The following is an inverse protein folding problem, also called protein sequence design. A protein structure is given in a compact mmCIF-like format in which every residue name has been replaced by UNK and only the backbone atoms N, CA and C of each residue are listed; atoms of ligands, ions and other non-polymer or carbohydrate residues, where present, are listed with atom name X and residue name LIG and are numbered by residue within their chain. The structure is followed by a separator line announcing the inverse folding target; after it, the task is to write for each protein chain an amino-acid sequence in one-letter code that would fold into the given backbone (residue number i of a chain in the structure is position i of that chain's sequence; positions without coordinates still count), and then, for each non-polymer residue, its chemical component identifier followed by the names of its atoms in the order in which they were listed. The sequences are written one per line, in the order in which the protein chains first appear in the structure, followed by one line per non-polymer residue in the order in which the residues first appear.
data_IF_639664194325
#
_entry.id   IF_639664194325
#
_cell.length_a   1.000
_cell.length_b   1.000
_cell.length_c   1.000
_cell.angle_alpha   90.00
_cell.angle_beta   90.00
_cell.angle_gamma   90.00
#
_symmetry.space_group_name_H-M   'P 1'
#
loop_
_entity.id
_entity.type
_entity.pdbx_description
1 polymer ?
#
# COMPACT_ATOMS: atom_id res chain seq x y z
N UNK A 1 -21.04 -65.73 39.30
CA UNK A 1 -20.17 -64.68 39.51
C UNK A 1 -19.28 -64.63 39.04
N UNK A 2 -18.83 -63.35 38.40
CA UNK A 2 -19.32 -62.34 37.88
C UNK A 2 -19.81 -62.30 36.31
N UNK A 3 -20.70 -61.91 35.30
CA UNK A 3 -20.85 -61.29 34.58
C UNK A 3 -20.98 -59.89 34.63
N UNK A 4 -20.29 -59.11 33.80
CA UNK A 4 -20.76 -57.69 33.95
C UNK A 4 -19.16 -57.06 32.97
N UNK A 5 -19.06 -56.78 31.86
CA UNK A 5 -18.20 -55.74 31.39
C UNK A 5 -18.68 -55.30 30.23
N UNK A 6 -19.27 -54.46 30.03
CA UNK A 6 -19.66 -53.12 28.95
C UNK A 6 -19.13 -53.94 27.24
N UNK A 7 -20.64 -54.06 26.58
CA UNK A 7 -20.57 -53.41 25.12
C UNK A 7 -20.30 -52.25 24.95
N UNK A 8 -19.33 -51.25 24.71
CA UNK A 8 -19.51 -49.78 24.36
C UNK A 8 -20.07 -49.59 22.76
N UNK A 9 -21.14 -49.17 22.68
CA UNK A 9 -21.59 -48.58 21.22
C UNK A 9 -20.43 -47.98 20.41
N UNK A 10 -20.39 -48.39 19.36
CA UNK A 10 -19.49 -47.93 18.38
C UNK A 10 -20.27 -46.77 17.61
N UNK A 11 -21.49 -45.86 18.40
CA UNK A 11 -22.07 -44.93 17.79
C UNK A 11 -21.29 -43.86 18.72
N UNK A 12 -20.30 -43.96 19.27
CA UNK A 12 -19.35 -42.06 20.12
C UNK A 12 -18.77 -41.20 19.03
N UNK A 13 -17.80 -42.37 18.47
CA UNK A 13 -16.81 -41.69 17.49
C UNK A 13 -17.78 -40.64 16.29
N UNK A 14 -18.42 -41.45 15.93
CA UNK A 14 -19.34 -40.75 14.30
C UNK A 14 -19.99 -39.29 15.20
N UNK A 15 -21.11 -39.27 16.30
CA UNK A 15 -21.49 -38.43 17.00
C UNK A 15 -20.70 -37.09 17.59
N UNK A 16 -19.14 -37.64 17.95
CA UNK A 16 -18.60 -36.26 18.52
C UNK A 16 -17.38 -35.83 17.42
N UNK A 17 -17.52 -36.65 16.19
CA UNK A 17 -16.97 -36.03 14.18
C UNK A 17 -17.67 -35.14 14.66
N UNK A 18 -19.13 -35.57 14.12
CA UNK A 18 -20.14 -34.29 14.11
C UNK A 18 -19.58 -33.04 14.47
N UNK A 19 -19.96 -33.50 16.08
CA UNK A 19 -20.17 -32.15 17.26
C UNK A 19 -18.85 -31.07 16.87
N UNK A 20 -17.95 -31.72 16.93
CA UNK A 20 -16.33 -30.94 16.40
C UNK A 20 -16.39 -30.42 15.15
N UNK A 21 -16.86 -31.03 13.86
CA UNK A 21 -17.09 -30.48 12.57
C UNK A 21 -18.41 -29.37 12.89
N UNK A 22 -19.27 -29.60 13.71
CA UNK A 22 -20.10 -28.36 13.84
C UNK A 22 -19.91 -27.13 14.71
N UNK A 23 -19.13 -27.80 15.75
CA UNK A 23 -18.32 -26.17 16.21
C UNK A 23 -16.88 -25.63 15.85
N UNK A 24 -16.12 -26.21 14.86
CA UNK A 24 -15.43 -26.00 13.57
C UNK A 24 -16.37 -25.08 12.35
N UNK A 25 -17.54 -25.58 12.38
CA UNK A 25 -18.66 -24.52 11.15
C UNK A 25 -18.53 -23.35 11.61
N UNK A 26 -19.21 -23.43 13.67
CA UNK A 26 -19.81 -22.63 14.05
C UNK A 26 -18.48 -21.66 14.39
N UNK A 27 -17.59 -21.73 14.69
CA UNK A 27 -16.02 -20.78 14.62
C UNK A 27 -15.83 -20.55 13.35
N UNK A 28 -15.95 -21.01 12.30
CA UNK A 28 -15.73 -20.17 11.01
C UNK A 28 -16.61 -19.25 10.69
N UNK A 29 -17.56 -20.05 11.20
CA UNK A 29 -19.07 -18.96 10.41
C UNK A 29 -19.02 -17.40 11.18
N UNK A 30 -19.04 -17.52 12.43
CA UNK A 30 -18.91 -16.77 13.33
C UNK A 30 -17.94 -15.40 13.12
N UNK A 31 -16.74 -16.42 12.71
CA UNK A 31 -15.47 -15.25 12.84
C UNK A 31 -15.43 -14.73 11.14
N UNK A 32 -15.90 -15.38 10.12
CA UNK A 32 -16.62 -14.28 8.89
C UNK A 32 -17.68 -13.57 9.01
N UNK A 33 -18.56 -14.46 9.79
CA UNK A 33 -19.82 -12.87 9.97
C UNK A 33 -19.63 -11.94 10.84
N UNK A 34 -18.79 -11.96 12.07
CA UNK A 34 -18.27 -10.93 13.07
C UNK A 34 -17.01 -9.73 11.92
N UNK A 35 -16.37 -10.84 11.35
CA UNK A 35 -15.54 -10.15 10.51
C UNK A 35 -16.39 -8.68 9.04
N UNK A 36 -16.69 -9.51 8.45
CA UNK A 36 -17.88 -8.83 7.36
C UNK A 36 -18.32 -7.76 7.69
N UNK A 37 -19.17 -7.80 9.06
CA UNK A 37 -20.03 -6.69 9.91
C UNK A 37 -19.18 -5.87 9.63
N UNK A 38 -18.02 -6.01 10.80
CA UNK A 38 -16.97 -5.07 10.71
C UNK A 38 -16.22 -4.38 9.88
N UNK A 39 -15.78 -5.20 9.15
CA UNK A 39 -15.48 -4.71 7.77
C UNK A 39 -16.11 -4.01 7.14
N UNK A 40 -17.49 -4.42 6.57
CA UNK A 40 -18.24 -3.70 6.04
C UNK A 40 -18.77 -2.61 6.52
N UNK A 41 -18.57 -1.99 7.95
CA UNK A 41 -19.02 -0.99 8.20
C UNK A 41 -17.55 -0.14 8.19
N UNK A 42 -16.28 -0.61 7.84
CA UNK A 42 -15.24 0.46 7.82
C UNK A 42 -14.90 1.02 6.66
N UNK A 43 -15.24 -0.43 5.31
CA UNK A 43 -14.95 0.39 4.32
C UNK A 43 -15.89 1.35 3.73
N UNK A 44 -17.13 0.93 3.95
CA UNK A 44 -18.13 2.24 3.65
C UNK A 44 -17.73 3.46 4.46
N UNK A 45 -17.54 3.20 5.77
CA UNK A 45 -16.93 4.51 6.23
C UNK A 45 -16.21 5.43 5.47
N UNK A 46 -14.66 4.67 5.25
CA UNK A 46 -13.36 5.75 4.77
C UNK A 46 -14.21 5.81 3.31
N UNK A 47 -14.59 5.14 2.26
CA UNK A 47 -14.81 5.84 1.43
C UNK A 47 -15.57 6.97 1.39
N UNK A 48 -16.58 6.69 2.34
CA UNK A 48 -17.71 8.00 2.37
C UNK A 48 -17.36 9.25 2.89
N UNK A 49 -15.73 9.66 3.53
CA UNK A 49 -15.24 10.47 4.32
C UNK A 49 -13.97 11.13 3.08
N UNK A 50 -13.35 10.05 2.87
CA UNK A 50 -12.29 10.92 1.73
C UNK A 50 -12.99 10.94 0.54
N UNK A 51 -13.50 10.51 0.24
CA UNK A 51 -14.43 11.31 -1.17
C UNK A 51 -15.20 12.72 -1.21
N UNK A 52 -15.48 13.24 0.02
CA UNK A 52 -16.07 14.10 0.12
C UNK A 52 -15.71 15.92 0.36
N UNK A 53 -14.43 16.17 0.19
CA UNK A 53 -14.18 17.30 0.11
C UNK A 53 -12.98 17.44 -1.27
N UNK A 54 -13.39 18.14 -2.34
CA UNK A 54 -12.71 18.86 -3.55
C UNK A 54 -12.69 20.26 -3.20
N UNK A 55 -13.04 20.93 -2.29
CA UNK A 55 -13.46 21.97 -2.46
C UNK A 55 -12.77 22.86 -1.19
N UNK A 56 -11.61 23.14 -0.62
CA UNK A 56 -11.38 24.30 -0.19
C UNK A 56 -9.60 24.37 0.23
N UNK A 57 -9.36 24.92 -0.65
CA UNK A 57 -7.52 25.31 -0.22
C UNK A 57 -7.41 26.02 -1.89
N UNK A 58 -7.85 27.57 -1.36
CA UNK A 58 -7.15 28.47 -2.55
C UNK A 58 -7.49 29.82 -1.49
N UNK A 59 -6.54 30.06 -0.40
CA UNK A 59 -6.05 31.60 -0.01
C UNK A 59 -5.43 31.06 0.98
N UNK A 60 -3.89 31.80 0.82
CA UNK A 60 -3.50 32.21 2.11
C UNK A 60 -1.48 31.99 1.46
N UNK A 61 -1.10 32.99 0.50
CA UNK A 61 0.36 33.42 -0.05
C UNK A 61 -0.11 34.98 -0.21
N UNK A 62 -0.68 35.88 0.21
CA UNK A 62 0.17 37.26 -0.47
C UNK A 62 0.13 37.75 1.04
N UNK A 63 1.70 38.07 1.72
CA UNK A 63 1.71 39.25 2.28
C UNK A 63 3.14 38.98 3.30
N UNK A 64 4.27 39.76 2.36
CA UNK A 64 5.32 40.40 2.75
C UNK A 64 6.55 40.46 2.15
N UNK A 65 6.69 40.89 1.61
CA UNK A 65 8.42 41.70 1.40
C UNK A 65 8.11 43.22 1.29
N UNK A 66 8.70 43.94 2.07
CA UNK A 66 8.70 45.72 1.94
C UNK A 66 10.11 45.72 1.37
N UNK A 67 9.70 47.20 1.00
CA UNK A 67 11.58 48.36 0.65
C UNK A 67 12.74 47.56 1.02
N UNK A 68 13.47 48.20 -0.42
CA UNK A 68 14.75 48.13 -0.50
C UNK A 68 14.94 48.68 -1.99
N UNK A 69 15.44 50.11 -1.81
CA UNK A 69 15.91 50.63 -3.35
C UNK A 69 17.51 49.98 -3.95
N UNK A 70 17.77 50.20 -5.45
CA UNK A 70 18.75 50.35 -6.06
C UNK A 70 18.24 50.08 -7.54
N UNK A 71 18.65 51.67 -8.31
CA UNK A 71 18.12 52.05 -9.70
C UNK A 71 19.26 50.64 -10.87
N UNK A 72 19.35 50.63 -11.70
CA UNK A 72 19.75 50.66 -13.10
C UNK A 72 19.53 50.30 -14.29
N UNK A 73 19.34 50.94 -15.06
CA UNK A 73 18.74 51.57 -16.59
C UNK A 73 19.46 50.53 -18.07
N UNK A 74 18.17 50.43 -18.92
CA UNK A 74 18.75 49.83 -20.30
C UNK A 74 17.15 48.88 -20.53
N UNK A 75 16.73 49.56 -21.70
CA UNK A 75 16.75 49.15 -22.85
C UNK A 75 16.37 48.48 -23.95
N UNK A 76 15.93 47.97 -25.09
CA UNK A 76 15.12 47.27 -25.96
C UNK A 76 13.70 46.84 -25.94
N UNK A 77 12.46 46.81 -26.41
CA UNK A 77 12.33 46.88 -28.10
C UNK A 77 11.75 45.32 -27.40
N UNK A 78 10.92 45.01 -28.50
CA UNK A 78 9.52 45.87 -29.96
C UNK A 78 8.31 44.68 -29.62
N UNK A 79 7.43 45.78 -29.61
CA UNK A 79 5.87 45.87 -30.84
C UNK A 79 4.87 44.17 -30.20
N UNK A 80 3.95 44.87 -29.45
CA UNK A 80 2.52 44.06 -30.27
C UNK A 80 1.87 43.37 -30.97
N UNK A 81 0.57 43.11 -30.80
CA UNK A 81 -0.69 42.51 -29.64
C UNK A 81 -1.15 41.59 -30.62
N UNK A 82 -2.51 40.66 -29.65
CA UNK A 82 -3.69 40.48 -29.83
C UNK A 82 -4.72 39.91 -28.70
N UNK A 83 -5.85 41.11 -28.84
CA UNK A 83 -6.87 41.22 -27.80
C UNK A 83 -8.12 40.00 -28.55
N UNK A 84 -8.79 39.31 -27.71
CA UNK A 84 -10.70 38.83 -27.71
C UNK A 84 -10.43 38.32 -26.58
N UNK A 85 -11.45 38.55 -25.67
CA UNK A 85 -12.91 38.35 -25.79
C UNK A 85 -13.16 37.09 -25.96
N UNK A 86 -13.63 36.61 -24.73
CA UNK A 86 -14.86 35.78 -24.75
C UNK A 86 -14.98 35.46 -23.42
N UNK A 87 -16.20 35.82 -23.26
CA UNK A 87 -16.83 35.74 -21.47
C UNK A 87 -17.81 34.82 -22.26
N UNK A 88 -17.99 33.82 -21.77
CA UNK A 88 -19.60 32.67 -21.45
C UNK A 88 -20.10 32.65 -20.21
N UNK A 89 -20.95 33.67 -19.94
CA UNK A 89 -21.44 33.57 -18.95
C UNK A 89 -22.60 32.11 -18.60
N UNK A 90 -22.92 31.38 -17.85
CA UNK A 90 -23.63 29.92 -17.98
C UNK A 90 -24.64 30.45 -16.57
N UNK A 91 -25.76 30.65 -17.08
CA UNK A 91 -26.85 30.71 -16.29
C UNK A 91 -27.36 29.49 -15.72
N UNK A 92 -27.71 29.11 -14.54
CA UNK A 92 -28.73 28.42 -13.99
C UNK A 92 -30.13 28.85 -13.13
N UNK A 93 -30.85 28.33 -12.98
CA UNK A 93 -32.11 28.48 -12.76
C UNK A 93 -32.72 27.14 -11.51
N UNK A 94 -32.55 27.32 -10.65
CA UNK A 94 -33.06 26.67 -9.84
C UNK A 94 -34.68 25.59 -10.16
N UNK A 95 -35.06 24.35 -9.67
CA UNK A 95 -35.22 23.82 -8.33
C UNK A 95 -35.30 22.33 -7.77
N UNK A 96 -35.58 22.27 -7.23
CA UNK A 96 -35.99 20.85 -6.38
C UNK A 96 -36.05 19.43 -7.03
N UNK A 97 -35.04 18.30 -6.39
CA UNK A 97 -35.33 17.34 -5.07
C UNK A 97 -34.81 16.65 -4.64
N UNK A 98 -34.84 15.56 -3.33
CA UNK A 98 -33.99 15.49 -2.70
C UNK A 98 -34.19 13.51 -3.03
N UNK A 99 -32.58 13.42 -3.97
CA UNK A 99 -32.05 11.75 -4.32
C UNK A 99 -30.34 12.65 -3.79
N UNK A 100 -29.95 11.78 -2.68
CA UNK A 100 -28.65 11.91 -2.30
C UNK A 100 -27.80 11.60 -3.42
N UNK A 101 -27.74 12.40 -3.89
CA UNK A 101 -26.48 12.27 -5.43
C UNK A 101 -25.25 11.70 -4.73
N UNK A 102 -24.90 10.49 -4.96
CA UNK A 102 -23.56 10.44 -5.41
C UNK A 102 -23.06 11.11 -6.06
N UNK A 103 -22.28 11.73 -6.11
CA UNK A 103 -22.01 12.92 -7.26
C UNK A 103 -20.83 12.12 -7.83
N UNK A 104 -21.53 11.69 -9.05
CA UNK A 104 -20.84 10.44 -10.09
C UNK A 104 -19.93 11.58 -10.51
N UNK A 105 -18.13 11.24 -10.31
CA UNK A 105 -17.13 11.36 -10.46
C UNK A 105 -17.30 11.93 -11.76
N UNK A 106 -16.93 13.14 -12.85
CA UNK A 106 -16.51 13.51 -14.06
C UNK A 106 -15.46 12.39 -14.42
N UNK A 107 -15.88 11.40 -15.40
CA UNK A 107 -14.45 10.48 -15.99
C UNK A 107 -13.61 11.02 -16.35
N UNK A 108 -13.40 12.55 -16.62
CA UNK A 108 -12.16 13.50 -17.05
C UNK A 108 -11.84 14.24 -15.73
N UNK A 109 -12.51 13.39 -14.46
CA UNK A 109 -11.37 14.44 -13.42
C UNK A 109 -10.09 13.24 -12.62
N UNK A 110 -9.18 13.54 -12.27
CA UNK A 110 -8.19 12.78 -11.45
C UNK A 110 -8.30 13.04 -9.99
N UNK A 111 -8.31 12.08 -9.42
CA UNK A 111 -8.15 12.27 -7.98
C UNK A 111 -7.92 11.14 -7.15
N UNK A 112 -7.39 11.29 -5.53
CA UNK A 112 -6.27 10.63 -4.85
C UNK A 112 -7.21 9.57 -4.66
N UNK A 113 -6.83 8.19 -5.35
CA UNK A 113 -7.35 7.06 -4.67
C UNK A 113 -6.38 5.69 -4.37
N UNK A 114 -7.02 4.86 -3.17
CA UNK A 114 -6.19 4.06 -2.96
C UNK A 114 -5.54 3.17 -3.74
N UNK A 115 -4.51 2.39 -3.16
CA UNK A 115 -3.87 1.25 -4.49
C UNK A 115 -4.96 0.16 -4.83
N UNK A 116 -4.69 -0.04 -6.31
CA UNK A 116 -5.52 -1.06 -6.53
C UNK A 116 -4.43 -2.12 -7.16
N UNK A 117 -2.98 -2.23 -6.71
CA UNK A 117 -1.59 -3.20 -6.67
C UNK A 117 -1.04 -2.61 -5.56
N UNK A 118 -0.15 -3.46 -5.28
CA UNK A 118 0.80 -3.76 -4.61
C UNK A 118 2.18 -4.32 -4.96
N UNK A 119 3.24 -3.76 -4.84
CA UNK A 119 4.55 -4.43 -5.48
C UNK A 119 5.24 -4.84 -4.18
N UNK A 120 5.09 -5.95 -3.42
CA UNK A 120 5.28 -6.41 -1.91
C UNK A 120 6.63 -6.58 -1.75
N UNK A 121 7.38 -6.96 -2.68
CA UNK A 121 8.49 -7.88 -2.59
C UNK A 121 9.19 -8.17 -3.83
N UNK A 122 10.03 -9.33 -3.62
CA UNK A 122 11.14 -9.33 -2.64
C UNK A 122 12.55 -8.18 -3.15
N UNK A 123 12.91 -7.47 -2.65
CA UNK A 123 14.50 -6.82 -2.16
C UNK A 123 14.81 -7.52 -2.86
N UNK A 124 15.54 -6.44 -4.37
CA UNK A 124 16.81 -7.10 -5.11
C UNK A 124 16.48 -8.06 -6.53
N UNK A 125 15.07 -8.52 -6.53
CA UNK A 125 14.49 -9.43 -6.94
C UNK A 125 13.97 -8.55 -8.83
N UNK A 126 13.89 -7.40 -8.96
CA UNK A 126 13.87 -6.57 -9.94
C UNK A 126 12.48 -5.78 -10.26
N UNK A 127 12.04 -5.29 -8.49
CA UNK A 127 11.04 -5.07 -8.13
C UNK A 127 10.94 -3.49 -8.63
N UNK A 128 11.91 -2.71 -8.85
CA UNK A 128 12.08 -1.81 -9.74
C UNK A 128 11.78 -1.55 -11.10
N UNK A 129 12.68 -2.68 -12.11
CA UNK A 129 12.13 -2.53 -13.46
C UNK A 129 11.10 -2.73 -13.47
N UNK A 130 10.20 -3.91 -12.59
CA UNK A 130 8.80 -4.08 -13.02
C UNK A 130 7.95 -2.74 -12.78
N UNK A 131 7.96 -2.08 -11.75
CA UNK A 131 7.60 -0.67 -11.39
C UNK A 131 7.77 -0.17 -12.77
N UNK A 132 9.12 0.45 -13.55
CA UNK A 132 9.48 1.35 -14.58
C UNK A 132 8.16 0.42 -16.16
N UNK A 133 8.08 -0.82 -16.21
CA UNK A 133 7.40 -1.53 -17.01
C UNK A 133 6.08 -1.10 -17.25
N UNK A 134 5.67 -1.48 -15.90
CA UNK A 134 4.05 -1.19 -15.41
C UNK A 134 3.45 0.14 -15.62
N UNK A 135 4.59 1.32 -15.36
CA UNK A 135 4.23 2.52 -15.03
C UNK A 135 4.06 2.80 -16.94
N UNK A 136 4.42 2.09 -18.06
CA UNK A 136 4.36 1.96 -19.56
C UNK A 136 2.94 2.19 -19.57
N UNK A 137 1.81 1.45 -19.17
CA UNK A 137 0.54 1.51 -19.20
C UNK A 137 -0.02 2.10 -18.88
N UNK A 138 -1.27 2.66 -20.16
CA UNK A 138 -1.89 3.75 -19.96
C UNK A 138 -2.63 4.06 -18.87
N UNK A 139 -3.41 2.68 -18.41
CA UNK A 139 -4.38 2.58 -17.09
C UNK A 139 -3.76 2.42 -16.28
N UNK A 140 -2.28 2.59 -15.81
CA UNK A 140 -1.51 2.40 -14.88
C UNK A 140 -0.91 4.00 -14.12
N UNK A 141 -1.23 4.45 -12.91
CA UNK A 141 -0.31 5.62 -12.36
C UNK A 141 0.38 4.87 -10.84
N UNK A 142 1.69 4.58 -11.05
CA UNK A 142 2.67 4.39 -9.95
C UNK A 142 3.13 5.84 -9.22
N UNK A 143 3.47 5.52 -7.96
CA UNK A 143 4.07 5.94 -7.01
C UNK A 143 5.32 6.49 -7.42
N UNK A 144 5.54 7.55 -7.20
CA UNK A 144 7.34 8.24 -7.23
C UNK A 144 8.45 7.33 -6.43
N UNK A 145 8.06 7.29 -5.32
CA UNK A 145 8.83 6.65 -4.85
C UNK A 145 8.34 5.17 -3.85
N UNK A 146 9.09 4.62 -2.80
CA UNK A 146 8.58 3.76 -2.05
C UNK A 146 7.43 4.06 -0.57
N UNK A 147 6.46 4.62 -0.47
CA UNK A 147 5.72 4.89 0.54
C UNK A 147 5.79 4.53 1.87
N UNK A 148 6.51 3.39 2.18
CA UNK A 148 6.70 2.82 3.37
C UNK A 148 5.47 3.19 4.36
N UNK A 149 4.59 3.23 4.13
CA UNK A 149 3.73 3.07 4.87
C UNK A 149 3.18 2.26 5.89
N UNK A 150 3.71 0.67 5.79
CA UNK A 150 3.30 -0.52 6.46
C UNK A 150 5.10 -0.22 7.16
N UNK A 151 5.48 -0.06 7.28
CA UNK A 151 6.87 -0.27 7.92
C UNK A 151 6.20 0.46 9.23
N UNK A 152 5.47 1.47 9.95
CA UNK A 152 5.07 1.70 10.95
C UNK A 152 3.97 0.84 11.70
N UNK A 153 4.16 -0.23 12.79
CA UNK A 153 3.33 -1.00 13.40
C UNK A 153 1.96 0.24 14.05
N UNK A 154 0.79 -0.13 13.52
CA UNK A 154 -0.48 1.08 13.77
C UNK A 154 -1.50 0.00 14.47
N UNK A 155 -1.68 0.20 16.14
CA UNK A 155 -2.19 -0.91 17.08
C UNK A 155 -3.75 0.13 16.99
N UNK A 156 -4.14 1.04 16.63
CA UNK A 156 -4.83 2.05 17.31
C UNK A 156 -5.40 2.58 15.83
N UNK A 157 -7.07 2.68 15.65
CA UNK A 157 -7.97 2.80 14.68
C UNK A 157 -7.83 4.34 14.31
N UNK A 158 -7.71 5.24 15.74
CA UNK A 158 -7.39 6.82 15.06
C UNK A 158 -6.53 7.20 14.58
N UNK A 159 -5.09 6.56 15.01
CA UNK A 159 -3.85 6.44 14.20
C UNK A 159 -3.45 6.20 12.61
N UNK A 160 -4.72 5.00 12.53
CA UNK A 160 -3.97 4.36 11.04
C UNK A 160 -5.04 5.21 9.97
N UNK A 161 -6.39 5.89 10.75
CA UNK A 161 -7.08 6.80 9.36
C UNK A 161 -5.94 7.89 9.53
N UNK A 162 -5.61 8.46 10.55
CA UNK A 162 -4.12 9.70 9.79
C UNK A 162 -3.58 9.42 9.10
N UNK A 163 -2.56 8.16 9.67
CA UNK A 163 -1.42 8.14 8.72
C UNK A 163 -1.83 7.57 7.30
N UNK A 164 -3.55 6.91 7.16
CA UNK A 164 -4.12 6.79 5.61
C UNK A 164 -4.22 8.10 5.25
N UNK A 165 -4.37 9.14 5.34
CA UNK A 165 -4.89 10.60 4.66
C UNK A 165 -2.85 10.66 4.50
N UNK A 166 -2.26 10.56 5.16
CA UNK A 166 -0.50 10.72 5.13
C UNK A 166 0.04 9.92 4.18
N UNK A 167 -0.83 8.63 3.75
CA UNK A 167 -0.79 8.15 2.92
C UNK A 167 -0.84 7.87 1.57
N UNK A 168 -2.28 8.50 1.18
CA UNK A 168 -3.03 9.00 0.02
C UNK A 168 -2.13 10.11 -0.32
N UNK A 169 -1.58 10.95 0.39
CA UNK A 169 -1.31 12.45 -0.23
C UNK A 169 0.60 12.00 -1.25
N UNK A 170 0.71 10.90 -0.34
CA UNK A 170 1.95 10.59 -1.33
C UNK A 170 1.46 9.50 -2.51
N UNK A 171 0.13 9.15 -3.09
CA UNK A 171 0.03 8.16 -3.92
C UNK A 171 -0.28 9.17 -5.15
N UNK A 172 -0.38 8.79 -6.53
CA UNK A 172 -0.61 9.86 -7.80
C UNK A 172 -2.26 10.18 -7.52
N UNK A 173 -2.29 11.36 -8.62
CA UNK A 173 -4.01 11.44 -8.58
C UNK A 173 -3.73 10.60 -10.21
N UNK A 174 -5.43 9.82 -10.10
CA UNK A 174 -5.93 9.00 -11.08
C UNK A 174 -7.27 9.17 -11.80
N UNK A 175 -7.53 8.34 -12.49
CA UNK A 175 -8.98 8.75 -13.49
C UNK A 175 -9.52 7.40 -12.80
N UNK A 176 -11.13 7.28 -12.89
CA UNK A 176 -11.93 6.27 -11.99
C UNK A 176 -11.37 5.15 -12.99
N UNK A 177 -10.65 4.59 -14.16
CA UNK A 177 -10.29 3.75 -14.53
C UNK A 177 -9.09 3.39 -15.39
N UNK A 178 -8.20 4.02 -14.10
CA UNK A 178 -6.92 4.04 -13.84
C UNK A 178 -6.58 3.15 -12.99
N UNK A 179 -5.57 2.36 -12.85
CA UNK A 179 -5.18 1.67 -11.45
C UNK A 179 -4.08 2.81 -10.70
N UNK A 180 -4.64 2.55 -9.56
CA UNK A 180 -2.56 3.92 -8.96
C UNK A 180 -1.88 2.38 -8.15
N UNK A 181 -0.58 1.93 -8.51
CA UNK A 181 0.18 1.34 -7.88
C UNK A 181 0.74 1.73 -7.19
N UNK A 182 1.49 0.89 -5.94
CA UNK A 182 2.69 1.21 -5.55
C UNK A 182 3.78 -0.01 -5.06
N UNK A 183 4.91 0.23 -4.69
CA UNK A 183 6.07 -0.31 -4.83
C UNK A 183 6.87 0.12 -3.24
N UNK A 184 6.74 -0.75 -2.04
CA UNK A 184 7.58 -1.23 -1.33
C UNK A 184 8.02 -2.55 -1.08
N UNK A 185 9.56 -2.89 -1.73
CA UNK A 185 9.59 -4.09 -1.46
C UNK A 185 10.01 -4.92 -0.05
N UNK A 186 10.01 -4.49 0.88
CA UNK A 186 10.09 -4.59 2.46
C UNK A 186 8.75 -4.95 3.08
N UNK A 187 8.12 -4.95 2.85
CA UNK A 187 6.64 -5.32 3.06
C UNK A 187 6.69 -6.82 2.88
N UNK A 188 7.03 -7.65 2.21
CA UNK A 188 7.00 -8.78 2.27
C UNK A 188 7.70 -9.52 3.43
N UNK A 189 8.46 -9.14 4.22
CA UNK A 189 8.68 -9.96 5.58
C UNK A 189 8.31 -8.65 6.87
N UNK A 190 7.49 -7.68 6.86
CA UNK A 190 6.86 -7.09 7.61
C UNK A 190 5.74 -6.66 7.61
N UNK A 191 4.76 -6.63 6.48
CA UNK A 191 3.66 -6.31 6.78
C UNK A 191 2.91 -7.37 7.01
N UNK A 192 1.56 -7.33 7.97
CA UNK A 192 0.43 -7.73 8.79
C UNK A 192 -0.74 -8.19 7.51
N UNK A 193 -1.26 -8.82 6.99
CA UNK A 193 -1.74 -9.24 6.00
C UNK A 193 -3.10 -8.61 6.31
N UNK A 194 -3.94 -8.17 7.65
CA UNK A 194 -4.82 -7.73 8.33
C UNK A 194 -5.01 -6.41 8.14
N UNK A 195 -3.67 -5.57 7.77
CA UNK A 195 -3.82 -4.02 7.71
C UNK A 195 -3.81 -4.12 5.89
N UNK A 196 -3.47 -4.72 5.20
CA UNK A 196 -3.72 -4.74 4.09
C UNK A 196 -4.93 -4.89 3.66
N UNK A 197 -5.64 -5.76 4.07
CA UNK A 197 -7.27 -6.33 4.28
C UNK A 197 -8.00 -5.05 4.52
N UNK A 198 -7.47 -4.85 5.28
CA UNK A 198 -8.31 -3.42 5.98
C UNK A 198 -8.65 -2.33 5.45
N UNK A 199 -7.53 -1.62 4.57
CA UNK A 199 -6.72 -0.79 3.88
C UNK A 199 -8.01 -0.82 2.33
N UNK A 200 -7.62 -2.07 1.74
CA UNK A 200 -8.39 -2.28 0.63
C UNK A 200 -9.18 -4.04 0.07
N UNK A 201 -9.99 -4.20 0.55
CA UNK A 201 -10.32 -5.70 0.22
C UNK A 201 -10.20 -6.35 -1.12
N UNK A 202 -10.12 -5.82 -2.01
CA UNK A 202 -10.51 -5.79 -3.42
C UNK A 202 -8.29 -5.93 -3.42
N UNK A 203 -7.59 -5.38 -2.78
CA UNK A 203 -5.90 -5.10 -3.40
C UNK A 203 -5.16 -6.63 -4.05
N UNK A 204 -5.34 -6.09 -5.06
CA UNK A 204 -3.86 -6.74 -5.77
C UNK A 204 -1.92 -6.95 -5.01
N UNK A 205 -2.14 -8.23 -4.55
CA UNK A 205 -0.68 -8.01 -3.87
C UNK A 205 0.59 -8.84 -5.59
N UNK A 206 1.69 -7.59 -5.65
CA UNK A 206 2.39 -8.90 -6.79
C UNK A 206 3.64 -8.93 -5.60
N UNK A 207 3.96 -10.41 -5.76
CA UNK A 207 5.52 -10.49 -5.48
C UNK A 207 6.37 -10.91 -6.26
N UNK A 208 7.25 -10.30 -6.26
CA UNK A 208 8.51 -11.10 -7.44
C UNK A 208 9.85 -11.27 -7.00
N UNK A 209 10.11 -12.85 -6.91
CA UNK A 209 10.86 -13.73 -6.45
C UNK A 209 12.18 -13.76 -7.44
N UNK A 210 13.53 -14.40 -6.82
CA UNK A 210 14.26 -14.27 -7.92
C UNK A 210 15.51 -15.19 -7.39
N UNK A 211 16.43 -16.22 -7.50
CA UNK A 211 17.39 -16.92 -7.18
C UNK A 211 17.53 -16.61 -5.96
N UNK A 212 17.78 -16.67 -4.54
CA UNK A 212 18.14 -16.50 -3.33
C UNK A 212 19.99 -16.17 -2.82
N UNK A 213 20.72 -16.92 -3.78
CA UNK A 213 22.14 -16.88 -3.91
C UNK A 213 22.10 -15.09 -4.36
N UNK A 214 21.78 -14.88 -5.70
CA UNK A 214 21.57 -14.09 -6.38
C UNK A 214 21.01 -12.33 -5.67
N UNK A 215 20.18 -12.86 -5.11
CA UNK A 215 19.44 -11.90 -4.39
C UNK A 215 20.35 -11.36 -2.94
N UNK A 216 21.17 -12.60 -2.53
CA UNK A 216 21.71 -12.25 -1.06
C UNK A 216 22.73 -11.58 -1.61
N UNK A 217 23.28 -11.41 -2.55
CA UNK A 217 24.70 -11.15 -3.31
C UNK A 217 24.33 -10.01 -3.91
N UNK A 218 23.24 -9.61 -4.41
CA UNK A 218 23.07 -8.47 -4.88
C UNK A 218 22.57 -7.12 -3.41
N UNK A 219 21.95 -7.84 -2.70
CA UNK A 219 22.09 -6.91 -1.74
C UNK A 219 23.07 -6.72 -0.90
N UNK A 220 24.01 -7.57 -0.36
CA UNK A 220 25.75 -6.99 -0.05
C UNK A 220 26.12 -5.93 -0.93
N UNK A 221 26.09 -6.28 -2.13
CA UNK A 221 26.72 -5.18 -2.98
C UNK A 221 26.01 -4.03 -3.09
N UNK A 222 24.76 -3.96 -2.84
CA UNK A 222 23.70 -2.79 -2.66
C UNK A 222 24.05 -2.19 -0.99
N UNK A 223 24.25 -2.61 -0.13
CA UNK A 223 24.61 -2.12 1.24
C UNK A 223 26.35 -1.71 1.42
N UNK A 224 27.03 -2.28 0.40
CA UNK A 224 28.57 -1.43 0.54
C UNK A 224 28.50 -0.23 -0.52
N UNK A 225 27.42 -0.32 -1.50
CA UNK A 225 27.13 0.85 -2.41
C UNK A 225 26.27 1.72 -1.73
N UNK A 226 25.50 1.53 -0.81
CA UNK A 226 24.89 2.88 -0.13
C UNK A 226 25.85 2.97 1.68
N UNK A 227 26.87 2.16 1.75
CA UNK A 227 27.59 2.78 2.97
C UNK A 227 27.33 2.06 4.46
N UNK A 228 26.52 1.10 4.27
CA UNK A 228 26.09 -0.12 4.93
C UNK A 228 26.92 -0.63 5.61
N UNK A 229 27.65 -1.06 4.84
CA UNK A 229 28.79 -2.46 4.42
C UNK A 229 30.03 -1.68 4.13
N UNK A 230 31.29 -2.70 5.43
CA UNK A 230 32.33 -2.10 5.19
C UNK A 230 32.89 -2.36 3.76
N UNK A 231 33.35 -1.73 2.59
CA UNK A 231 34.32 -2.65 1.24
C UNK A 231 35.28 -3.37 1.81
N UNK A 232 36.00 -3.52 2.97
CA UNK A 232 36.76 -4.29 3.19
C UNK A 232 36.08 -5.53 4.07
N UNK A 233 35.12 -5.51 4.36
CA UNK A 233 34.38 -6.93 4.96
C UNK A 233 33.93 -7.97 3.80
N UNK A 234 34.14 -8.92 3.81
CA UNK A 234 33.93 -10.12 2.58
C UNK A 234 32.63 -10.71 2.91
N UNK A 235 31.17 -10.88 1.73
CA UNK A 235 30.51 -11.30 1.40
C UNK A 235 30.27 -12.74 2.95
N UNK A 236 30.85 -13.40 3.26
CA UNK A 236 30.72 -14.72 4.48
C UNK A 236 30.62 -13.84 5.53
N UNK A 237 31.02 -12.98 5.83
CA UNK A 237 31.27 -12.25 7.32
C UNK A 237 29.74 -11.57 7.71
N UNK A 238 29.17 -11.70 6.16
CA UNK A 238 27.62 -10.94 6.86
C UNK A 238 26.91 -12.26 6.77
N UNK A 239 27.06 -13.19 6.61
CA UNK A 239 26.11 -13.98 6.18
C UNK A 239 26.19 -15.41 6.48
N UNK A 240 27.53 -15.91 6.87
CA UNK A 240 27.60 -17.36 7.55
C UNK A 240 29.09 -16.89 9.00
N UNK A 241 28.17 -17.83 10.34
CA UNK A 241 28.99 -17.80 11.19
C UNK A 241 30.30 -18.38 11.25
N UNK A 242 31.06 -18.48 12.40
CA UNK A 242 32.75 -18.97 12.38
C UNK A 242 31.97 -20.49 11.85
N UNK A 243 31.22 -21.19 12.18
CA UNK A 243 31.46 -22.48 11.49
C UNK A 243 31.05 -22.90 9.81
N UNK A 244 30.55 -21.91 9.46
CA UNK A 244 29.99 -21.75 8.04
C UNK A 244 28.80 -22.03 7.67
N UNK A 245 28.09 -22.13 8.51
CA UNK A 245 26.55 -22.08 8.56
C UNK A 245 25.98 -20.64 8.25
N UNK A 246 24.34 -20.40 7.97
CA UNK A 246 23.88 -19.60 7.19
C UNK A 246 22.97 -18.94 8.54
N UNK A 247 23.48 -17.51 8.63
CA UNK A 247 23.10 -16.36 10.10
C UNK A 247 21.63 -16.30 9.68
N UNK A 248 20.83 -16.92 10.16
CA UNK A 248 18.83 -16.78 9.00
C UNK A 248 18.47 -15.70 9.56
N UNK A 249 18.97 -14.88 10.90
CA UNK A 249 18.79 -13.39 11.59
C UNK A 249 19.41 -12.55 10.94
N UNK A 250 20.57 -12.47 9.55
CA UNK A 250 20.84 -11.59 9.29
C UNK A 250 20.39 -10.94 8.34
N UNK A 251 20.58 -9.68 8.53
CA UNK A 251 19.01 -9.32 7.66
C UNK A 251 18.75 -9.33 5.83
N UNK A 252 20.24 -9.17 6.28
CA UNK A 252 20.43 -9.57 3.98
C UNK A 252 20.07 -10.90 4.09
N UNK A 253 19.79 -11.94 4.90
CA UNK A 253 18.86 -13.20 4.33
C UNK A 253 17.53 -13.31 4.84
N UNK A 254 17.19 -12.77 5.83
CA UNK A 254 15.67 -12.90 6.54
C UNK A 254 14.97 -11.76 5.51
N UNK A 255 15.40 -10.64 5.09
CA UNK A 255 14.28 -10.04 4.09
C UNK A 255 13.70 -10.57 3.16
N UNK A 256 14.25 -11.92 2.57
CA UNK A 256 13.38 -12.95 1.74
C UNK A 256 13.15 -14.24 2.16
N UNK A 257 13.27 -14.24 3.53
CA UNK A 257 12.76 -15.67 3.85
C UNK A 257 13.45 -16.72 3.24
N UNK A 258 14.65 -16.43 2.57
CA UNK A 258 15.64 -17.39 1.96
C UNK A 258 17.08 -18.18 2.99
N UNK A 259 16.49 -18.64 4.57
CA UNK A 259 17.24 -19.31 4.97
C UNK A 259 17.46 -20.36 4.69
N UNK A 260 16.31 -21.20 4.52
CA UNK A 260 16.18 -22.48 3.92
C UNK A 260 16.91 -22.69 2.74
N UNK A 261 16.45 -22.05 1.86
CA UNK A 261 17.34 -22.59 0.40
C UNK A 261 18.78 -21.98 0.39
N UNK A 262 19.58 -21.63 1.37
CA UNK A 262 20.78 -21.13 1.85
C UNK A 262 21.53 -21.91 2.47
N UNK A 263 20.86 -22.91 3.29
CA UNK A 263 21.62 -23.97 3.84
C UNK A 263 22.36 -25.51 2.83
N UNK A 264 23.55 -25.63 3.52
CA UNK A 264 23.78 -26.71 2.33
C UNK A 264 24.24 -28.04 2.97
#
# INVERSE_FOLDING_TARGET
MVQYLAQVPRYSCRILALFILMILILITTFKINNFDEYVSKDVNFLDSKLLKNPSREKSELSTKVNSGTASVKREGGDKNPINSKDSLEFKTDGNSTGRRNIAQIPIDVRVKKLPGAIIIGVQKCGTGALKTYLNLHPNIRVARGEPHFFDLKINHKAQFQEEMKRYLKLLPKAFPNETVLEKTPKYFDMIDPHDLYRMNPALKLILLVCDPVRRVMSAYLHNIFIGMYSKHKSFEKYVFDKNGQVIPTAEIVRRSIYDEPLKR
#
